data_IF_798357092737
#
_entry.id   IF_798357092737
#
_cell.length_a   1.000
_cell.length_b   1.000
_cell.length_c   1.000
_cell.angle_alpha   90.00
_cell.angle_beta   90.00
_cell.angle_gamma   90.00
#
_symmetry.space_group_name_H-M   'P 1'
#
loop_
_entity.id
_entity.type
_entity.pdbx_description
1 polymer ?
#
# COMPACT_ATOMS: atom_id res chain seq x y z
N UNK A 1 -6.86 -51.77 15.97
CA UNK A 1 -7.02 -51.41 14.78
C UNK A 1 -8.23 -50.72 13.73
N UNK A 2 -8.23 -49.45 14.50
CA UNK A 2 -9.00 -48.56 13.09
C UNK A 2 -8.37 -47.28 13.19
N UNK A 3 -8.39 -47.85 11.43
CA UNK A 3 -7.74 -46.58 10.53
C UNK A 3 -8.54 -45.64 10.47
N UNK A 4 -7.87 -44.29 10.73
CA UNK A 4 -8.83 -43.02 10.98
C UNK A 4 -8.18 -42.30 9.82
N UNK A 5 -9.53 -42.07 8.73
CA UNK A 5 -9.46 -41.87 7.16
C UNK A 5 -9.16 -39.96 7.72
N UNK A 6 -7.56 -39.15 7.20
CA UNK A 6 -7.85 -38.00 7.18
C UNK A 6 -8.52 -37.33 5.97
N UNK A 7 -9.63 -36.89 5.92
CA UNK A 7 -10.24 -36.04 4.63
C UNK A 7 -9.36 -34.74 4.28
N UNK A 8 -8.88 -34.93 3.02
CA UNK A 8 -8.20 -34.15 2.23
C UNK A 8 -9.65 -33.00 1.60
N UNK A 9 -9.90 -31.73 1.99
CA UNK A 9 -10.50 -30.39 1.71
C UNK A 9 -10.16 -30.38 0.44
N UNK A 10 -10.82 -30.61 -0.52
CA UNK A 10 -10.97 -30.17 -2.10
C UNK A 10 -10.82 -28.62 -2.29
N UNK A 11 -9.97 -27.85 -2.50
CA UNK A 11 -10.16 -26.23 -2.61
C UNK A 11 -11.56 -26.54 -3.97
N UNK A 12 -12.47 -25.82 -3.21
CA UNK A 12 -12.96 -25.38 -4.66
C UNK A 12 -12.72 -24.19 -5.67
N UNK A 13 -12.80 -23.99 -6.81
CA UNK A 13 -12.75 -23.17 -7.50
C UNK A 13 -13.48 -21.62 -7.40
N UNK A 14 -13.05 -20.05 -7.44
CA UNK A 14 -13.59 -19.27 -6.77
C UNK A 14 -14.73 -19.10 -8.20
N UNK A 15 -15.80 -18.86 -7.48
CA UNK A 15 -16.57 -18.26 -8.84
C UNK A 15 -17.35 -16.94 -8.21
N UNK A 16 -17.17 -15.96 -9.54
CA UNK A 16 -17.71 -14.96 -9.12
C UNK A 16 -19.59 -14.72 -9.15
N UNK A 17 -19.66 -14.12 -7.74
CA UNK A 17 -21.09 -13.90 -7.84
C UNK A 17 -21.67 -12.92 -7.74
N UNK A 18 -22.39 -12.21 -9.22
CA UNK A 18 -22.91 -11.71 -9.38
C UNK A 18 -24.05 -10.88 -8.88
N UNK A 19 -23.95 -9.90 -7.64
CA UNK A 19 -25.21 -9.88 -7.46
C UNK A 19 -25.29 -8.46 -8.01
N UNK A 20 -26.48 -8.22 -8.43
CA UNK A 20 -26.72 -7.06 -8.94
C UNK A 20 -27.96 -6.12 -8.12
N UNK A 21 -27.47 -4.76 -7.94
CA UNK A 21 -28.47 -3.91 -7.30
C UNK A 21 -28.20 -2.81 -8.43
N UNK A 22 -29.76 -2.30 -8.74
CA UNK A 22 -30.29 -1.45 -9.28
C UNK A 22 -30.50 0.03 -8.68
N UNK A 23 -29.50 1.14 -9.47
CA UNK A 23 -29.93 2.47 -8.64
C UNK A 23 -29.72 3.26 -9.92
N UNK A 24 -30.92 4.66 -9.84
CA UNK A 24 -31.27 5.18 -11.06
C UNK A 24 -30.30 6.19 -11.75
N UNK A 25 -30.64 6.62 -12.73
CA UNK A 25 -30.16 7.81 -13.10
C UNK A 25 -30.73 9.14 -13.36
N UNK A 26 -29.88 10.04 -12.99
CA UNK A 26 -30.66 11.56 -13.00
C UNK A 26 -29.52 12.38 -14.13
N UNK A 27 -30.35 12.87 -15.37
CA UNK A 27 -29.42 13.43 -15.95
C UNK A 27 -29.63 15.27 -15.07
N UNK A 28 -28.39 15.81 -15.78
CA UNK A 28 -28.38 17.02 -15.89
C UNK A 28 -27.30 17.54 -16.49
N UNK A 29 -27.10 17.87 -18.16
CA UNK A 29 -25.49 18.58 -18.64
C UNK A 29 -25.52 20.36 -18.15
N UNK A 30 -24.44 20.58 -18.59
CA UNK A 30 -24.05 21.36 -18.68
C UNK A 30 -22.14 21.71 -18.98
N UNK A 31 -21.98 22.58 -20.00
CA UNK A 31 -20.58 22.84 -20.62
C UNK A 31 -19.58 23.43 -19.54
N UNK A 32 -18.40 22.58 -20.04
CA UNK A 32 -17.32 23.67 -19.47
C UNK A 32 -16.37 23.80 -20.45
N UNK A 33 -15.65 24.90 -21.48
CA UNK A 33 -14.43 24.96 -22.08
C UNK A 33 -13.30 24.64 -21.43
N UNK A 34 -12.43 24.26 -22.18
CA UNK A 34 -10.92 24.04 -22.05
C UNK A 34 -9.99 25.15 -21.90
N UNK A 35 -9.33 25.44 -20.65
CA UNK A 35 -8.18 26.28 -20.22
C UNK A 35 -6.55 25.47 -20.76
N UNK A 36 -6.07 25.85 -21.29
CA UNK A 36 -5.00 25.26 -21.67
C UNK A 36 -3.96 26.24 -20.60
N UNK A 37 -3.22 25.25 -19.52
CA UNK A 37 -2.26 25.44 -18.64
C UNK A 37 -0.81 25.04 -19.26
N UNK A 38 -0.44 26.27 -19.31
CA UNK A 38 1.68 25.94 -20.08
C UNK A 38 1.92 26.05 -18.55
N UNK A 39 2.94 24.76 -17.90
CA UNK A 39 3.80 24.43 -16.96
C UNK A 39 4.88 25.24 -17.34
N UNK A 40 5.63 26.12 -16.25
CA UNK A 40 7.19 26.82 -16.53
C UNK A 40 8.22 25.82 -15.56
N UNK A 41 9.08 24.84 -16.03
CA UNK A 41 9.74 24.43 -14.93
C UNK A 41 11.04 25.38 -14.90
N UNK A 42 11.29 26.19 -13.78
CA UNK A 42 12.54 26.81 -13.04
C UNK A 42 13.07 26.13 -12.70
N UNK A 43 14.13 25.99 -12.92
CA UNK A 43 15.81 25.87 -12.16
C UNK A 43 16.08 26.16 -11.21
N UNK A 44 15.96 25.71 -9.59
CA UNK A 44 16.99 26.59 -8.56
C UNK A 44 17.49 25.63 -8.26
N UNK A 45 18.48 26.17 -8.47
CA UNK A 45 20.14 26.16 -7.55
C UNK A 45 20.36 27.00 -6.61
N UNK A 46 20.40 25.30 -5.70
CA UNK A 46 20.75 26.83 -3.82
C UNK A 46 22.07 26.06 -3.47
N UNK A 47 22.88 27.16 -3.89
CA UNK A 47 24.61 26.70 -3.21
C UNK A 47 24.41 26.61 -1.79
N UNK A 48 24.64 25.27 -1.04
CA UNK A 48 25.15 24.96 0.49
C UNK A 48 26.25 25.01 0.77
N UNK A 49 26.65 26.24 1.92
CA UNK A 49 28.08 26.69 2.45
C UNK A 49 28.41 25.18 3.40
N UNK A 50 29.78 24.97 3.32
CA UNK A 50 30.51 24.13 3.84
C UNK A 50 30.68 24.32 5.06
N UNK A 51 30.11 23.48 6.18
CA UNK A 51 30.74 24.29 7.75
C UNK A 51 31.19 22.85 8.02
N UNK A 52 32.76 22.70 8.40
CA UNK A 52 32.90 21.67 9.48
C UNK A 52 32.47 21.56 10.73
N UNK A 53 31.63 20.19 11.39
CA UNK A 53 31.36 20.76 12.58
C UNK A 53 32.20 19.05 13.22
N UNK A 54 33.32 19.95 14.19
CA UNK A 54 34.06 19.01 14.90
C UNK A 54 33.23 18.57 16.21
N UNK A 55 32.91 16.86 16.07
CA UNK A 55 32.15 16.29 17.30
C UNK A 55 33.23 15.81 18.20
N UNK A 56 32.83 16.90 19.44
CA UNK A 56 33.37 16.63 20.59
C UNK A 56 32.44 15.77 21.42
N UNK A 57 32.70 14.24 21.50
CA UNK A 57 31.76 13.35 22.66
C UNK A 57 32.35 14.08 23.91
N UNK A 58 30.70 14.84 24.65
CA UNK A 58 30.25 14.50 25.87
C UNK A 58 28.91 13.92 26.29
N UNK A 59 29.77 13.06 27.00
CA UNK A 59 28.92 11.91 27.92
C UNK A 59 27.77 12.83 28.91
N UNK A 60 26.39 13.32 28.21
CA UNK A 60 25.26 14.13 29.38
C UNK A 60 23.95 13.98 28.71
N UNK A 61 23.44 13.13 29.49
CA UNK A 61 21.95 12.61 28.98
C UNK A 61 20.89 13.91 28.96
N UNK A 62 20.93 14.40 26.99
CA UNK A 62 20.07 15.46 27.34
C UNK A 62 18.92 14.62 27.14
N UNK A 63 17.45 15.24 28.18
CA UNK A 63 16.41 15.18 28.23
C UNK A 63 16.22 16.19 27.16
N UNK A 64 15.69 15.18 26.09
CA UNK A 64 15.05 15.83 24.71
C UNK A 64 13.48 15.99 25.44
N UNK A 65 13.33 17.11 25.45
CA UNK A 65 12.06 18.05 25.36
C UNK A 65 11.08 17.42 24.06
N UNK A 66 9.50 16.77 23.97
CA UNK A 66 9.41 16.56 22.35
C UNK A 66 8.63 18.26 22.21
N UNK A 67 9.65 18.78 21.34
CA UNK A 67 9.02 20.03 20.69
C UNK A 67 8.55 19.87 19.66
N UNK A 68 8.76 19.08 18.92
CA UNK A 68 7.88 18.21 17.67
C UNK A 68 6.52 17.83 17.85
N UNK A 69 5.24 18.57 17.61
CA UNK A 69 4.28 18.23 17.53
C UNK A 69 3.94 17.05 16.91
N UNK A 70 4.98 16.06 16.15
CA UNK A 70 4.66 14.88 15.48
C UNK A 70 4.71 13.78 16.55
N UNK A 71 6.15 14.40 16.90
CA UNK A 71 6.98 13.25 17.84
C UNK A 71 5.96 13.19 19.34
N UNK A 72 5.15 14.33 19.58
CA UNK A 72 4.03 14.45 20.77
C UNK A 72 3.17 13.42 20.72
N UNK A 73 2.47 13.13 19.23
CA UNK A 73 1.33 12.62 18.68
C UNK A 73 1.28 11.31 19.06
N UNK A 74 2.47 10.78 17.93
CA UNK A 74 3.04 9.48 18.32
C UNK A 74 3.17 8.96 19.56
N UNK A 75 3.87 9.81 20.72
CA UNK A 75 4.44 8.89 21.84
C UNK A 75 2.67 9.06 22.85
N UNK A 76 1.80 9.80 22.31
CA UNK A 76 0.45 9.78 22.72
C UNK A 76 -0.35 8.54 22.49
N UNK A 77 -0.42 8.23 20.75
CA UNK A 77 -1.11 7.35 20.40
C UNK A 77 -0.65 5.82 20.90
N UNK A 78 0.85 5.72 21.10
CA UNK A 78 1.30 5.08 21.37
C UNK A 78 0.79 3.99 23.00
N UNK A 79 0.39 5.65 23.90
CA UNK A 79 -0.02 5.22 25.52
C UNK A 79 -1.35 4.72 25.52
N UNK A 80 -1.84 5.12 24.16
CA UNK A 80 -3.75 4.76 23.74
C UNK A 80 -3.35 3.12 23.57
N UNK A 81 -2.56 2.77 22.93
CA UNK A 81 -2.68 1.54 21.91
C UNK A 81 -2.13 0.29 22.77
N UNK A 82 -1.39 0.58 24.28
CA UNK A 82 -0.85 -0.08 25.28
C UNK A 82 -2.08 -0.02 26.18
N UNK A 83 -3.41 0.45 26.18
CA UNK A 83 -3.74 0.36 27.07
C UNK A 83 -5.94 0.32 26.96
N UNK A 84 -6.06 0.13 27.72
CA UNK A 84 -8.00 0.15 27.40
C UNK A 84 -8.36 1.76 27.77
N UNK A 85 -7.70 2.30 28.50
CA UNK A 85 -7.89 3.68 28.75
C UNK A 85 -7.17 4.51 29.75
N UNK A 86 -7.18 5.94 29.27
CA UNK A 86 -5.75 6.58 30.22
C UNK A 86 -6.63 7.77 30.52
N UNK A 87 -6.40 8.28 31.56
CA UNK A 87 -6.91 9.75 32.07
C UNK A 87 -5.86 10.93 31.17
N UNK A 88 -6.46 12.33 30.77
CA UNK A 88 -5.81 13.15 30.16
C UNK A 88 -4.58 13.75 31.19
N UNK A 89 -5.04 13.54 32.85
CA UNK A 89 -3.71 14.00 33.07
C UNK A 89 -3.15 13.32 33.42
N UNK A 90 -2.71 11.44 33.74
CA UNK A 90 -1.65 10.06 33.71
C UNK A 90 -1.28 10.56 32.29
N UNK A 91 -1.99 11.13 31.16
CA UNK A 91 -0.90 11.18 29.51
C UNK A 91 -0.15 12.62 30.03
N UNK A 92 -0.64 13.09 30.52
CA UNK A 92 0.36 14.97 30.68
C UNK A 92 1.65 14.46 31.94
N UNK A 93 1.77 13.79 32.17
CA UNK A 93 2.40 13.18 33.31
C UNK A 93 3.60 12.20 32.78
N UNK A 94 3.07 11.71 32.35
CA UNK A 94 4.03 10.50 31.50
C UNK A 94 4.44 11.00 30.40
N UNK A 95 3.73 11.67 29.56
CA UNK A 95 4.56 12.94 28.65
C UNK A 95 5.47 14.00 28.32
N UNK A 96 5.34 14.03 29.67
CA UNK A 96 5.95 15.63 30.35
C UNK A 96 5.30 16.76 29.88
N UNK A 97 3.60 17.08 29.78
CA UNK A 97 3.57 17.79 28.96
C UNK A 97 1.43 18.05 29.80
N UNK A 98 1.58 19.31 29.04
CA UNK A 98 0.12 19.87 30.03
C UNK A 98 -1.08 19.09 29.52
N UNK A 99 -2.18 18.84 30.61
CA UNK A 99 -3.72 18.60 30.12
C UNK A 99 -4.11 19.35 28.78
N UNK A 100 -3.85 20.75 28.76
CA UNK A 100 -4.10 21.16 27.75
C UNK A 100 -3.26 20.98 26.28
N UNK A 101 -1.98 20.31 26.23
CA UNK A 101 -1.30 19.72 25.45
C UNK A 101 -1.68 18.30 24.67
N UNK A 102 -1.93 17.52 25.90
CA UNK A 102 -2.86 16.46 25.44
C UNK A 102 -4.17 16.25 24.94
N UNK A 103 -5.13 17.63 25.40
CA UNK A 103 -6.44 17.66 24.33
C UNK A 103 -6.07 17.86 23.00
N UNK A 104 -5.40 18.63 22.94
CA UNK A 104 -4.80 19.15 21.40
C UNK A 104 -3.75 17.91 20.28
N UNK A 105 -2.79 17.26 21.35
CA UNK A 105 -2.33 16.35 20.56
C UNK A 105 -3.92 14.85 20.35
N UNK A 106 -4.86 14.78 20.87
CA UNK A 106 -6.04 14.02 20.90
C UNK A 106 -6.95 14.54 19.52
N UNK A 107 -7.03 15.99 19.49
CA UNK A 107 -8.03 16.53 18.20
C UNK A 107 -7.16 16.40 17.08
N UNK A 108 -5.86 16.27 16.98
CA UNK A 108 -4.88 16.03 16.02
C UNK A 108 -5.17 14.70 15.60
N UNK A 109 -5.12 13.71 16.37
CA UNK A 109 -5.05 12.40 16.31
C UNK A 109 -6.42 12.38 15.60
N UNK A 110 -7.60 12.73 15.75
CA UNK A 110 -9.03 12.94 15.35
C UNK A 110 -9.20 12.91 14.02
N UNK A 111 -8.45 13.87 13.37
CA UNK A 111 -8.28 14.82 12.43
C UNK A 111 -7.56 13.94 11.20
N UNK A 112 -6.82 13.24 12.12
CA UNK A 112 -5.65 12.21 10.91
C UNK A 112 -6.80 10.95 11.08
N UNK A 113 -7.42 10.69 11.80
CA UNK A 113 -8.71 9.69 11.69
C UNK A 113 -8.95 8.51 12.78
N UNK A 114 -8.56 8.60 13.82
CA UNK A 114 -8.10 7.84 14.68
C UNK A 114 -9.48 8.14 15.72
N UNK A 115 -10.27 7.18 15.70
CA UNK A 115 -11.26 6.87 16.54
C UNK A 115 -10.71 6.89 18.23
N UNK A 116 -10.99 8.13 18.67
CA UNK A 116 -10.46 8.23 20.47
C UNK A 116 -11.91 8.71 21.10
N UNK A 117 -12.67 7.97 21.72
CA UNK A 117 -13.61 8.37 22.68
C UNK A 117 -12.92 9.15 23.92
N UNK A 118 -13.57 9.68 24.48
CA UNK A 118 -13.39 11.03 25.79
C UNK A 118 -14.92 10.15 26.64
N UNK A 119 -14.52 9.74 27.79
CA UNK A 119 -15.69 9.10 28.61
C UNK A 119 -15.26 9.61 30.66
N UNK A 120 -16.39 10.10 30.91
CA UNK A 120 -16.26 11.03 32.10
C UNK A 120 -15.95 9.58 32.81
N UNK A 121 -14.80 10.24 33.90
CA UNK A 121 -14.16 9.65 35.09
C UNK A 121 -13.18 8.32 34.33
N UNK A 122 -13.29 7.67 33.32
CA UNK A 122 -12.31 6.79 32.58
C UNK A 122 -11.31 7.44 31.73
N UNK A 123 -11.42 8.01 31.60
CA UNK A 123 -10.22 9.15 30.56
C UNK A 123 -10.45 9.08 28.63
N UNK A 124 -9.77 8.90 28.14
CA UNK A 124 -9.05 8.59 26.67
C UNK A 124 -9.21 7.52 26.20
N UNK A 125 -10.02 6.63 25.55
CA UNK A 125 -9.96 5.05 24.70
C UNK A 125 -9.65 5.55 22.99
N UNK A 126 -9.27 4.29 22.44
CA UNK A 126 -9.51 4.42 21.64
C UNK A 126 -10.41 2.91 20.93
N UNK A 127 -11.48 3.87 20.22
CA UNK A 127 -13.18 3.20 20.14
C UNK A 127 -12.67 1.44 19.00
N UNK A 128 -11.16 1.74 18.46
CA UNK A 128 -10.86 0.41 18.15
C UNK A 128 -9.42 -0.29 17.81
N UNK A 129 -8.81 -0.87 18.73
CA UNK A 129 -7.69 -1.19 18.65
C UNK A 129 -6.84 -1.14 17.73
N UNK A 130 -5.69 -0.12 17.80
CA UNK A 130 -4.82 0.07 16.90
C UNK A 130 -3.06 -0.56 17.02
N UNK A 131 -2.81 -0.85 16.11
CA UNK A 131 -1.10 -1.47 16.26
C UNK A 131 -0.64 -0.33 15.56
N UNK A 132 0.98 0.26 15.88
CA UNK A 132 1.27 0.99 15.40
C UNK A 132 2.50 -0.18 14.94
N UNK A 133 3.61 0.62 13.46
CA UNK A 133 4.47 -0.11 13.09
C UNK A 133 5.41 0.69 14.14
N UNK A 134 6.41 -0.41 14.05
CA UNK A 134 8.12 -0.22 14.76
C UNK A 134 8.73 -0.81 14.09
N UNK A 135 9.98 -0.13 13.55
CA UNK A 135 10.77 -0.94 12.54
C UNK A 135 11.87 -1.70 13.28
N UNK A 136 12.54 -1.99 14.77
CA UNK A 136 12.88 -3.18 15.10
C UNK A 136 12.07 -4.30 15.19
N UNK A 137 10.83 -4.19 15.72
CA UNK A 137 9.96 -5.61 16.18
C UNK A 137 9.25 -5.88 14.37
N UNK A 138 9.13 -4.72 13.53
CA UNK A 138 9.25 -5.51 12.35
C UNK A 138 10.41 -6.35 11.42
N UNK A 139 11.76 -5.93 11.67
CA UNK A 139 12.74 -6.21 11.17
C UNK A 139 13.10 -7.88 12.23
N UNK A 140 12.41 -7.61 13.35
CA UNK A 140 12.38 -9.24 13.92
C UNK A 140 11.71 -10.25 13.36
N UNK A 141 10.29 -9.59 13.26
CA UNK A 141 9.14 -10.22 12.23
C UNK A 141 9.04 -11.27 11.28
N UNK A 142 10.44 -10.19 10.27
CA UNK A 142 10.99 -10.93 9.13
C UNK A 142 11.74 -12.51 9.06
N UNK A 143 11.66 -13.16 8.67
CA UNK A 143 12.27 -14.32 7.63
C UNK A 143 13.70 -14.13 8.26
N UNK A 144 14.17 -15.20 8.49
CA UNK A 144 15.88 -14.91 8.47
C UNK A 144 16.66 -14.94 7.54
N UNK A 145 16.28 -15.36 6.13
CA UNK A 145 16.58 -15.15 5.08
C UNK A 145 16.16 -13.84 4.15
N UNK A 146 15.02 -13.26 4.42
CA UNK A 146 14.49 -11.86 4.10
C UNK A 146 15.54 -10.90 4.95
N UNK A 147 15.66 -11.40 6.34
CA UNK A 147 16.48 -10.04 7.08
C UNK A 147 18.12 -10.30 6.48
N UNK A 148 18.73 -11.19 6.23
CA UNK A 148 20.11 -11.28 5.84
C UNK A 148 20.10 -10.33 4.66
N UNK A 149 19.26 -10.12 3.66
CA UNK A 149 19.10 -9.80 2.35
C UNK A 149 18.84 -8.46 2.21
N UNK A 150 18.23 -7.79 3.56
CA UNK A 150 18.14 -6.04 3.77
C UNK A 150 18.49 -5.41 3.53
N UNK A 151 18.19 -4.50 2.78
CA UNK A 151 19.55 -3.62 2.65
C UNK A 151 19.46 -2.29 3.69
N UNK A 152 17.93 -2.35 3.68
CA UNK A 152 17.56 -1.30 4.97
C UNK A 152 15.99 -1.19 5.27
N UNK A 153 15.59 -0.69 6.22
CA UNK A 153 14.31 -0.52 6.86
C UNK A 153 13.79 0.29 7.33
N UNK A 154 12.99 1.40 6.74
CA UNK A 154 12.37 2.55 7.58
C UNK A 154 10.90 2.52 7.46
N UNK A 155 10.52 2.86 9.28
CA UNK A 155 9.31 3.37 9.00
C UNK A 155 9.40 4.79 9.87
N UNK A 156 8.26 5.24 9.12
CA UNK A 156 7.97 7.19 9.42
C UNK A 156 6.30 6.99 9.87
N UNK A 157 6.91 8.24 10.59
CA UNK A 157 5.55 8.44 11.48
C UNK A 157 4.71 9.20 10.54
N UNK A 158 5.14 9.95 9.65
CA UNK A 158 4.65 10.53 8.31
C UNK A 158 5.80 11.08 7.42
N UNK A 159 5.27 11.33 6.03
CA UNK A 159 6.04 10.63 5.12
C UNK A 159 5.33 12.12 3.92
N UNK A 160 5.85 11.88 3.13
CA UNK A 160 5.02 12.64 2.02
C UNK A 160 4.52 11.48 0.93
N UNK A 161 5.24 10.65 0.53
CA UNK A 161 4.89 9.10 -0.06
C UNK A 161 6.00 8.18 0.29
N UNK A 162 6.17 7.07 0.47
CA UNK A 162 6.97 5.73 0.56
C UNK A 162 7.70 5.63 -0.19
N UNK A 163 7.54 5.93 -1.71
CA UNK A 163 7.41 5.52 -2.80
C UNK A 163 8.42 6.74 -3.15
N UNK A 164 8.21 7.64 -2.88
CA UNK A 164 9.09 9.33 -3.08
C UNK A 164 10.23 9.26 -2.30
N UNK A 165 10.35 9.18 -1.15
CA UNK A 165 11.46 8.08 -0.24
C UNK A 165 12.44 7.63 -1.17
N UNK A 166 11.63 6.32 -1.53
CA UNK A 166 12.86 5.13 -2.19
C UNK A 166 13.39 5.95 -3.64
N UNK A 167 12.86 6.58 -4.37
CA UNK A 167 12.73 7.52 -5.42
C UNK A 167 14.25 8.28 -5.33
N UNK A 168 13.96 9.01 -4.08
CA UNK A 168 14.75 10.45 -3.45
C UNK A 168 16.57 9.30 -3.15
N UNK A 169 16.46 8.24 -2.35
CA UNK A 169 17.10 7.29 -1.93
C UNK A 169 18.02 6.80 -3.04
N UNK A 170 17.05 6.17 -4.53
CA UNK A 170 17.82 5.43 -5.46
C UNK A 170 18.83 6.24 -5.90
N UNK A 171 18.88 7.65 -6.13
CA UNK A 171 19.64 8.18 -6.51
C UNK A 171 21.40 8.98 -5.67
N UNK A 172 21.06 8.65 -4.87
CA UNK A 172 22.15 8.54 -3.30
C UNK A 172 22.35 7.32 -2.91
N UNK A 173 21.83 6.31 -2.97
CA UNK A 173 22.18 5.37 -1.88
C UNK A 173 22.51 3.95 -2.91
N UNK A 174 23.51 3.10 -3.28
CA UNK A 174 23.88 2.39 -4.37
C UNK A 174 22.86 1.03 -3.28
N UNK A 175 22.70 1.00 -2.53
CA UNK A 175 22.18 -0.28 -2.04
C UNK A 175 20.93 -0.86 -2.42
N UNK A 176 20.44 -1.90 -2.28
CA UNK A 176 19.51 -3.00 -2.90
C UNK A 176 18.73 -3.23 -1.75
N UNK A 177 17.21 -3.47 -2.06
CA UNK A 177 16.36 -3.93 -1.35
C UNK A 177 16.04 -3.26 -0.44
N UNK A 178 16.01 -1.81 -0.49
CA UNK A 178 15.63 -0.85 0.92
C UNK A 178 13.88 -0.72 0.78
N UNK A 179 13.35 -0.96 1.92
CA UNK A 179 12.19 -1.09 2.50
C UNK A 179 11.86 0.26 3.17
N UNK A 180 10.57 0.84 3.02
CA UNK A 180 10.25 1.90 4.07
C UNK A 180 8.75 1.55 3.54
N UNK A 181 8.12 1.89 5.42
CA UNK A 181 6.97 1.97 5.42
C UNK A 181 6.94 3.82 6.18
N UNK A 182 5.25 3.42 6.19
CA UNK A 182 4.87 5.28 6.69
C UNK A 182 3.23 4.80 7.50
N UNK A 183 3.08 4.98 8.83
CA UNK A 183 1.68 5.38 9.57
C UNK A 183 0.92 6.75 8.56
N UNK A 184 1.59 7.45 7.98
CA UNK A 184 1.10 8.81 7.06
C UNK A 184 1.54 8.43 6.53
N UNK A 185 0.40 9.18 4.92
CA UNK A 185 1.47 10.03 3.96
C UNK A 185 0.68 10.95 3.38
N UNK A 186 1.13 12.47 3.62
CA UNK A 186 0.52 13.31 2.78
C UNK A 186 0.34 13.60 1.79
N UNK A 187 1.27 13.00 0.81
CA UNK A 187 1.04 12.90 -0.75
C UNK A 187 0.74 11.60 -1.27
N UNK A 188 0.41 10.41 -0.43
CA UNK A 188 0.52 8.63 -1.48
C UNK A 188 -0.38 9.43 -2.81
N UNK A 189 0.34 8.67 -3.34
CA UNK A 189 0.03 8.20 -5.02
C UNK A 189 -0.59 6.82 -5.39
N UNK A 190 -1.48 6.89 -6.30
CA UNK A 190 -1.74 5.96 -7.20
C UNK A 190 -1.31 6.10 -8.40
N UNK A 191 -1.86 5.23 -9.62
CA UNK A 191 -1.60 5.24 -11.09
C UNK A 191 -2.20 6.64 -11.51
N UNK A 192 -1.96 7.27 -12.35
CA UNK A 192 -2.21 8.60 -13.03
C UNK A 192 -2.81 9.50 -12.46
N UNK A 193 -1.78 9.91 -11.17
CA UNK A 193 -2.09 10.81 -10.30
C UNK A 193 -2.96 11.01 -9.88
N UNK A 194 -3.58 9.65 -9.14
CA UNK A 194 -4.86 9.28 -7.89
C UNK A 194 -4.05 9.61 -6.79
N UNK A 195 -4.74 10.33 -6.00
CA UNK A 195 -4.54 10.42 -4.34
C UNK A 195 -4.91 9.08 -4.01
N UNK A 196 -3.28 8.32 -3.19
CA UNK A 196 -3.97 7.01 -2.06
C UNK A 196 -3.99 7.79 -0.90
N UNK A 197 -5.32 7.26 -0.23
CA UNK A 197 -5.32 7.72 0.86
C UNK A 197 -5.56 6.79 2.04
N UNK A 198 -5.33 6.97 3.53
CA UNK A 198 -5.46 6.08 4.00
C UNK A 198 -5.22 6.14 5.51
N UNK A 199 -6.36 6.47 6.22
CA UNK A 199 -6.30 6.86 8.18
C UNK A 199 -5.30 6.33 8.78
N UNK A 200 -4.38 6.82 9.90
CA UNK A 200 -3.55 6.72 10.63
C UNK A 200 -3.90 5.08 11.06
N UNK A 201 -2.56 4.12 10.84
CA UNK A 201 -3.23 3.32 11.28
C UNK A 201 -4.17 2.20 10.54
N UNK A 202 -4.74 2.72 10.04
CA UNK A 202 -5.83 2.04 9.03
C UNK A 202 -5.58 1.49 7.94
N UNK A 203 -4.06 1.27 8.01
CA UNK A 203 -3.54 0.69 6.24
C UNK A 203 -2.11 0.07 6.51
N UNK A 204 -1.58 -0.77 5.30
CA UNK A 204 -0.36 -0.73 5.05
C UNK A 204 0.17 0.41 3.59
N UNK A 205 1.10 1.36 4.00
CA UNK A 205 1.47 1.74 2.99
C UNK A 205 3.64 0.79 2.78
N UNK A 206 3.89 0.44 1.99
CA UNK A 206 5.06 -0.35 1.89
C UNK A 206 5.63 0.04 0.55
N UNK A 207 7.06 0.49 0.67
CA UNK A 207 7.46 0.39 -0.49
C UNK A 207 8.79 -0.62 -0.62
N UNK A 208 9.35 -0.77 -1.61
CA UNK A 208 10.74 -1.55 -1.90
C UNK A 208 11.32 -0.92 -2.76
N UNK A 209 12.82 -0.60 -2.96
CA UNK A 209 13.47 -0.66 -3.87
C UNK A 209 14.09 -1.97 -4.30
N UNK A 210 14.16 -2.18 -5.52
CA UNK A 210 14.96 -3.48 -6.46
C UNK A 210 15.58 -2.78 -7.54
N UNK A 211 17.01 -3.28 -7.44
CA UNK A 211 17.67 -2.84 -8.58
C UNK A 211 17.91 -4.04 -9.37
N UNK A 212 17.17 -3.93 -10.84
CA UNK A 212 17.95 -5.16 -11.75
C UNK A 212 19.46 -4.28 -12.50
N UNK A 213 19.73 -5.26 -13.19
CA UNK A 213 20.61 -5.54 -14.30
C UNK A 213 20.27 -5.23 -16.07
N UNK A 214 19.35 -5.17 -16.22
CA UNK A 214 18.96 -5.51 -17.41
C UNK A 214 17.76 -4.28 -17.99
N UNK A 215 17.66 -3.99 -18.84
CA UNK A 215 16.65 -2.77 -19.15
C UNK A 215 15.25 -2.86 -19.11
N UNK A 216 14.63 -1.80 -18.86
CA UNK A 216 13.20 -1.30 -18.25
C UNK A 216 12.22 -1.80 -18.93
N UNK A 217 12.14 -2.25 -20.49
CA UNK A 217 11.32 -2.99 -20.82
C UNK A 217 11.43 -4.59 -20.21
N UNK A 218 12.00 -4.97 -19.65
CA UNK A 218 12.60 -6.16 -18.99
C UNK A 218 11.44 -6.94 -18.01
N UNK A 219 11.24 -5.55 -17.52
CA UNK A 219 10.36 -5.21 -16.16
C UNK A 219 8.63 -5.46 -16.41
N UNK A 220 8.56 -5.90 -17.45
CA UNK A 220 6.68 -5.80 -18.15
C UNK A 220 6.36 -7.15 -17.46
N UNK A 221 5.35 -6.66 -16.53
CA UNK A 221 4.47 -7.65 -15.67
C UNK A 221 4.64 -7.62 -14.20
N UNK A 222 5.78 -6.94 -13.66
CA UNK A 222 6.21 -6.81 -12.48
C UNK A 222 5.26 -6.45 -11.53
N UNK A 223 4.19 -5.46 -12.00
CA UNK A 223 3.11 -5.30 -11.13
C UNK A 223 1.96 -6.21 -10.71
N UNK A 224 1.77 -7.53 -11.86
CA UNK A 224 1.12 -8.58 -11.53
C UNK A 224 2.03 -9.46 -10.44
N UNK A 225 3.22 -9.93 -10.99
CA UNK A 225 3.91 -10.48 -9.80
C UNK A 225 3.76 -10.30 -8.35
N UNK A 226 3.93 -8.93 -8.20
CA UNK A 226 3.89 -8.39 -6.87
C UNK A 226 2.59 -8.48 -6.51
N UNK A 227 1.35 -8.26 -7.34
CA UNK A 227 0.20 -8.72 -7.15
C UNK A 227 -0.05 -10.19 -6.37
N UNK A 228 0.63 -10.92 -7.36
CA UNK A 228 0.76 -12.57 -6.28
C UNK A 228 1.82 -12.68 -4.99
N UNK A 229 2.42 -11.65 -5.11
CA UNK A 229 3.29 -12.29 -4.09
C UNK A 229 2.75 -11.51 -2.88
N UNK A 230 1.83 -10.34 -2.62
CA UNK A 230 0.58 -9.60 -1.77
C UNK A 230 -0.06 -10.46 -1.25
N UNK A 231 -1.26 -11.43 -2.60
CA UNK A 231 -1.89 -12.12 -2.32
C UNK A 231 -1.31 -13.89 -1.93
N UNK A 232 -0.39 -14.28 -1.82
CA UNK A 232 0.21 -15.14 -1.27
C UNK A 232 0.41 -14.81 0.21
N UNK A 233 1.01 -13.30 0.51
CA UNK A 233 1.51 -13.04 1.74
C UNK A 233 0.11 -13.22 2.72
N UNK A 234 -0.78 -12.54 2.05
CA UNK A 234 -2.01 -12.73 2.82
C UNK A 234 -2.96 -13.69 2.98
N UNK A 235 -2.79 -14.89 2.35
CA UNK A 235 -2.92 -16.31 2.77
C UNK A 235 -2.51 -16.54 3.68
N UNK A 236 -0.66 -16.67 3.73
CA UNK A 236 0.19 -16.79 4.67
C UNK A 236 -0.21 -16.35 6.57
N UNK A 237 -1.27 -15.03 6.28
CA UNK A 237 -2.41 -14.93 7.09
C UNK A 237 -3.42 -15.47 7.74
N UNK A 238 -3.58 -16.48 6.24
CA UNK A 238 -5.02 -16.80 6.84
C UNK A 238 -6.40 -15.91 6.02
N UNK A 239 -5.80 -15.08 5.12
CA UNK A 239 -6.50 -14.08 4.85
C UNK A 239 -6.94 -14.42 3.24
N UNK A 240 -7.90 -15.42 2.88
CA UNK A 240 -8.46 -15.66 1.80
C UNK A 240 -9.04 -14.75 0.47
N UNK A 241 -9.91 -15.04 -0.21
CA UNK A 241 -10.60 -14.28 -0.84
C UNK A 241 -10.37 -12.83 -1.85
N UNK A 242 -8.84 -13.36 -1.58
CA UNK A 242 -8.44 -12.12 -2.22
C UNK A 242 -8.40 -12.32 -3.85
N UNK A 243 -8.53 -11.55 -4.91
CA UNK A 243 -8.33 -11.80 -6.33
C UNK A 243 -7.34 -10.28 -7.06
N UNK A 244 -6.60 -10.75 -8.39
CA UNK A 244 -6.16 -9.41 -8.74
C UNK A 244 -6.89 -8.87 -9.60
N UNK A 245 -7.01 -7.60 -9.89
CA UNK A 245 -7.71 -7.04 -10.53
C UNK A 245 -6.38 -6.29 -11.75
N UNK A 246 -6.22 -7.09 -12.86
CA UNK A 246 -5.56 -6.43 -13.72
C UNK A 246 -5.60 -4.88 -14.10
N UNK A 247 -4.21 -3.60 -14.25
CA UNK A 247 -3.12 -4.22 -14.36
C UNK A 247 -2.48 -3.94 -12.67
N UNK A 248 -3.32 -3.81 -11.56
CA UNK A 248 -2.88 -3.23 -10.46
C UNK A 248 -3.08 -3.36 -9.29
N UNK A 249 -4.69 -3.76 -9.25
CA UNK A 249 -5.31 -3.55 -7.52
C UNK A 249 -5.47 -5.11 -7.18
N UNK A 250 -5.62 -5.39 -5.82
CA UNK A 250 -5.77 -6.24 -5.03
C UNK A 250 -7.82 -5.90 -4.68
N UNK A 251 -8.48 -6.82 -4.91
CA UNK A 251 -9.83 -7.02 -5.29
C UNK A 251 -10.45 -7.80 -4.02
N UNK A 252 -11.48 -7.75 -3.12
CA UNK A 252 -12.13 -8.98 -2.88
C UNK A 252 -13.65 -8.87 -2.69
N UNK A 253 -14.61 -9.31 -3.29
CA UNK A 253 -16.05 -9.18 -2.74
C UNK A 253 -16.45 -8.18 -3.98
N UNK A 254 -15.16 -7.89 -4.81
CA UNK A 254 -15.93 -7.20 -6.03
C UNK A 254 -15.29 -5.58 -5.49
N UNK A 255 -15.04 -5.26 -4.54
CA UNK A 255 -14.01 -3.91 -3.79
C UNK A 255 -13.09 -4.07 -3.77
N UNK A 256 -12.52 -2.62 -4.15
CA UNK A 256 -10.92 -2.64 -3.93
C UNK A 256 -10.23 -2.77 -2.91
N UNK A 257 -8.92 -3.86 -2.52
CA UNK A 257 -8.89 -3.89 -1.52
C UNK A 257 -7.39 -3.52 -1.23
N UNK A 258 -6.57 -3.16 -2.27
CA UNK A 258 -5.43 -2.63 -2.12
C UNK A 258 -4.87 -2.27 -3.76
N UNK A 259 -3.47 -1.77 -3.81
CA UNK A 259 -3.12 -0.90 -5.17
C UNK A 259 -1.71 -1.20 -5.15
N UNK A 260 -1.48 -1.40 -6.31
CA UNK A 260 0.54 -1.22 -6.28
C UNK A 260 0.51 -0.42 -7.39
N UNK A 261 1.69 0.40 -7.36
CA UNK A 261 2.50 1.74 -7.96
C UNK A 261 3.98 1.19 -8.10
N UNK A 262 4.42 0.39 -9.27
CA UNK A 262 5.56 0.89 -9.63
C UNK A 262 5.98 1.92 -10.43
N UNK A 263 7.28 2.15 -10.16
CA UNK A 263 7.68 3.68 -10.62
C UNK A 263 9.39 2.85 -11.18
N UNK A 264 9.96 3.41 -12.64
CA UNK A 264 10.70 3.05 -12.60
C UNK A 264 11.71 3.95 -12.71
N UNK A 265 13.05 3.82 -12.50
CA UNK A 265 14.37 5.01 -12.86
C UNK A 265 15.61 4.46 -13.39
N UNK A 266 16.92 4.71 -13.57
CA UNK A 266 18.25 4.19 -13.76
C UNK A 266 17.45 4.41 -16.08
N UNK A 267 18.57 3.64 -16.34
CA UNK A 267 18.58 3.67 -17.60
C UNK A 267 17.57 2.90 -18.36
N UNK A 268 16.84 3.90 -19.53
CA UNK A 268 16.01 2.51 -20.11
C UNK A 268 16.42 1.39 -21.29
N UNK A 269 17.69 1.32 -21.39
CA UNK A 269 18.38 0.60 -22.37
C UNK A 269 19.26 -0.88 -20.91
N UNK A 270 19.71 0.07 -19.88
CA UNK A 270 20.44 -0.31 -19.46
C UNK A 270 20.11 -0.68 -18.11
N UNK A 271 20.86 -1.28 -16.87
CA UNK A 271 20.53 -1.17 -15.44
C UNK A 271 19.63 -0.54 -15.03
N UNK A 272 18.66 -0.43 -14.58
CA UNK A 272 17.49 0.29 -13.84
C UNK A 272 17.14 -0.51 -12.89
N UNK A 273 16.41 0.42 -11.85
CA UNK A 273 15.40 -0.06 -10.65
C UNK A 273 13.80 0.23 -10.41
N UNK A 274 13.20 -0.25 -9.95
CA UNK A 274 11.90 -0.08 -9.69
C UNK A 274 11.49 -0.02 -7.85
N UNK A 275 10.88 1.07 -7.71
CA UNK A 275 10.52 0.93 -6.66
C UNK A 275 8.60 1.05 -6.65
N UNK A 276 8.73 -0.34 -5.86
CA UNK A 276 7.54 -1.10 -6.04
C UNK A 276 6.71 -0.74 -4.50
N UNK A 277 5.51 0.28 -5.00
CA UNK A 277 4.40 0.41 -3.72
C UNK A 277 3.46 -0.36 -4.06
N UNK A 278 3.22 -0.89 -2.29
CA UNK A 278 1.99 -1.33 -2.35
C UNK A 278 1.00 -0.23 -1.09
N UNK A 279 -0.19 -0.33 -1.29
CA UNK A 279 -1.08 0.17 -0.59
C UNK A 279 -2.29 -0.58 -0.03
N UNK A 280 -2.22 -0.90 0.93
CA UNK A 280 -3.56 -2.29 1.59
C UNK A 280 -4.63 -1.44 2.86
N UNK A 281 -5.25 -1.68 2.52
CA UNK A 281 -6.46 -1.37 3.46
C UNK A 281 -6.76 -2.52 4.42
N UNK A 282 -6.46 -1.83 5.58
CA UNK A 282 -6.14 -2.61 7.16
C UNK A 282 -7.84 -2.52 7.32
N UNK A 283 -8.14 -1.40 7.93
CA UNK A 283 -9.53 -1.00 8.41
C UNK A 283 -9.57 0.35 7.72
N UNK A 284 -10.96 0.85 7.25
CA UNK A 284 -10.66 2.06 6.97
C UNK A 284 -11.61 2.92 7.54
N UNK A 285 -12.54 2.47 8.28
CA UNK A 285 -13.48 2.87 9.38
C UNK A 285 -14.34 4.26 8.95
N UNK A 286 -14.56 5.15 9.20
CA UNK A 286 -15.40 6.33 8.34
C UNK A 286 -14.59 6.97 7.61
N UNK A 287 -13.28 6.75 7.31
CA UNK A 287 -12.70 6.86 5.73
C UNK A 287 -13.04 6.32 4.53
N UNK A 288 -13.84 5.24 4.82
CA UNK A 288 -14.14 4.34 3.58
C UNK A 288 -14.90 5.27 2.66
N UNK A 289 -16.10 6.39 3.10
CA UNK A 289 -16.77 6.97 2.93
C UNK A 289 -15.87 8.50 1.68
N UNK A 290 -14.84 8.51 2.34
CA UNK A 290 -14.19 9.82 1.40
C UNK A 290 -13.60 8.75 0.01
N UNK A 291 -13.26 7.71 -0.21
CA UNK A 291 -12.82 7.37 -1.32
C UNK A 291 -13.98 6.93 -2.36
N UNK A 292 -13.38 8.00 -3.54
CA UNK A 292 -14.66 7.92 -4.71
C UNK A 292 -14.61 6.39 -5.39
N UNK A 293 -14.83 5.11 -4.82
CA UNK A 293 -14.31 4.32 -5.28
C UNK A 293 -15.02 2.88 -4.20
N UNK A 294 -15.45 2.05 -4.70
CA UNK A 294 -15.81 0.44 -4.03
C UNK A 294 -14.39 0.31 -3.68
N UNK A 295 -14.91 0.35 -2.14
CA UNK A 295 -13.58 0.00 -1.80
C UNK A 295 -13.71 -0.78 -0.30
N UNK A 296 -12.81 -2.11 0.22
CA UNK A 296 -13.24 -3.22 1.37
C UNK A 296 -11.90 -2.96 1.97
N UNK A 297 -11.29 -3.50 3.36
CA UNK A 297 -10.42 -3.47 4.32
C UNK A 297 -10.39 -4.98 4.80
N UNK A 298 -9.65 -5.22 4.93
CA UNK A 298 -9.31 -7.04 5.74
C UNK A 298 -9.87 -7.03 7.26
N UNK A 299 -10.35 -5.94 7.64
CA UNK A 299 -11.06 -6.22 9.22
C UNK A 299 -12.32 -6.75 8.36
N UNK A 300 -12.66 -6.20 7.55
CA UNK A 300 -14.33 -7.08 6.57
C UNK A 300 -13.88 -8.77 6.05
N UNK A 301 -13.11 -9.04 6.04
CA UNK A 301 -12.28 -10.28 5.47
C UNK A 301 -12.22 -11.36 6.35
N UNK A 302 -11.49 -11.02 7.46
CA UNK A 302 -11.15 -11.85 8.50
C UNK A 302 -11.11 -11.24 9.79
N UNK A 303 -10.94 -12.16 11.03
CA UNK A 303 -10.92 -11.24 12.76
C UNK A 303 -9.45 -10.28 12.61
N UNK A 304 -9.89 -9.65 13.26
CA UNK A 304 -8.65 -8.61 13.28
C UNK A 304 -7.09 -8.63 13.27
N UNK A 305 -6.64 -9.00 11.88
CA UNK A 305 -5.00 -9.60 11.47
C UNK A 305 -4.06 -8.37 12.36
N UNK A 306 -3.01 -8.97 12.98
CA UNK A 306 -2.07 -7.98 13.62
C UNK A 306 -1.05 -7.47 11.95
N UNK A 307 -1.14 -6.24 12.00
CA UNK A 307 -1.09 -5.22 11.42
C UNK A 307 0.63 -5.43 11.09
N UNK A 308 1.36 -5.79 11.92
CA UNK A 308 2.30 -5.92 11.86
C UNK A 308 2.87 -7.11 11.66
N UNK A 309 1.74 -8.18 11.55
CA UNK A 309 2.05 -9.36 11.02
C UNK A 309 2.12 -9.47 9.64
N UNK A 310 0.99 -9.00 8.96
CA UNK A 310 0.74 -8.75 7.41
C UNK A 310 2.14 -7.53 7.07
N UNK A 311 2.25 -7.01 7.57
CA UNK A 311 3.10 -6.21 7.11
C UNK A 311 4.67 -7.12 6.79
N UNK A 312 5.12 -7.51 7.77
CA UNK A 312 6.14 -8.57 7.30
C UNK A 312 6.16 -9.39 6.52
N UNK A 313 4.66 -10.23 6.52
CA UNK A 313 4.95 -11.40 5.55
C UNK A 313 4.76 -10.49 3.98
N UNK A 314 4.33 -9.39 4.05
CA UNK A 314 4.16 -8.44 2.72
C UNK A 314 6.06 -8.55 1.98
N UNK A 315 6.22 -8.09 3.27
CA UNK A 315 7.75 -7.40 3.16
C UNK A 315 8.86 -9.04 2.69
N UNK A 316 8.39 -10.22 3.47
CA UNK A 316 9.09 -11.44 2.98
C UNK A 316 8.52 -11.86 1.33
N UNK A 317 7.38 -11.81 1.20
CA UNK A 317 6.92 -12.49 -0.30
C UNK A 317 7.27 -11.55 -1.37
N UNK A 318 7.21 -9.85 -1.08
CA UNK A 318 7.49 -8.85 -1.77
C UNK A 318 9.11 -9.38 -1.98
N UNK A 319 9.94 -9.34 -1.25
CA UNK A 319 11.47 -9.47 -1.64
C UNK A 319 11.81 -10.64 -2.39
N UNK A 320 10.94 -11.99 -2.19
CA UNK A 320 11.18 -12.88 -2.83
C UNK A 320 10.73 -12.98 -4.06
N UNK A 321 10.08 -12.56 -4.45
CA UNK A 321 8.71 -12.06 -5.76
C UNK A 321 9.85 -11.19 -6.61
N UNK A 322 10.64 -10.15 -6.18
CA UNK A 322 11.24 -9.19 -7.06
C UNK A 322 12.51 -9.75 -7.15
N UNK A 323 13.17 -10.42 -6.53
CA UNK A 323 14.47 -11.68 -6.85
C UNK A 323 14.47 -13.12 -7.64
N UNK A 324 12.75 -13.28 -7.52
CA UNK A 324 12.34 -13.85 -8.83
C UNK A 324 12.44 -13.80 -9.98
N UNK A 325 11.40 -12.60 -10.00
CA UNK A 325 11.26 -11.90 -10.68
C UNK A 325 12.34 -11.07 -11.80
N UNK A 326 13.52 -10.83 -10.94
CA UNK A 326 14.70 -10.16 -11.10
C UNK A 326 15.50 -11.46 -12.41
N UNK A 327 15.05 -12.71 -12.22
CA UNK A 327 16.03 -13.70 -12.65
C UNK A 327 14.91 -14.44 -14.52
N UNK A 328 13.45 -14.68 -13.70
CA UNK A 328 12.36 -15.53 -14.34
C UNK A 328 11.52 -14.60 -15.32
N UNK A 329 11.24 -13.48 -15.14
CA UNK A 329 10.54 -12.17 -15.18
C UNK A 329 9.29 -12.93 -15.04
N UNK A 330 8.58 -12.40 -15.74
CA UNK A 330 6.47 -12.57 -15.06
C UNK A 330 6.21 -14.11 -15.63
N UNK A 331 7.07 -14.90 -16.44
CA UNK A 331 6.74 -16.44 -16.93
C UNK A 331 6.49 -16.99 -15.72
N UNK A 332 7.31 -16.74 -14.62
CA UNK A 332 7.43 -17.46 -13.76
C UNK A 332 6.20 -17.37 -12.79
N UNK A 333 5.10 -16.29 -12.71
CA UNK A 333 4.28 -16.02 -11.91
C UNK A 333 3.09 -15.89 -12.81
N UNK A 334 3.07 -16.59 -13.98
CA UNK A 334 1.82 -16.30 -15.09
C UNK A 334 0.25 -17.64 -14.84
N UNK A 335 1.15 -18.72 -14.24
CA UNK A 335 0.01 -19.77 -13.23
C UNK A 335 -0.81 -18.99 -12.13
N UNK A 336 -0.13 -18.36 -11.04
CA UNK A 336 0.14 -17.84 -9.94
C UNK A 336 -1.39 -16.69 -10.36
N UNK A 337 -0.75 -16.06 -10.97
CA UNK A 337 -1.57 -14.93 -11.41
C UNK A 337 -3.21 -15.45 -12.09
N UNK A 338 -3.20 -16.20 -12.76
CA UNK A 338 -4.42 -17.19 -13.84
C UNK A 338 -5.47 -17.29 -12.91
N UNK A 339 -5.29 -18.37 -11.51
CA UNK A 339 -5.56 -18.40 -10.59
C UNK A 339 -6.55 -17.56 -9.72
N UNK A 340 -5.67 -15.96 -9.77
CA UNK A 340 -6.45 -15.19 -9.03
C UNK A 340 -6.87 -14.03 -9.78
N UNK A 341 -6.55 -14.60 -11.08
CA UNK A 341 -7.39 -13.42 -12.22
C UNK A 341 -8.83 -13.24 -11.77
N UNK A 342 -9.20 -11.73 -10.76
CA UNK A 342 -10.63 -11.35 -11.25
C UNK A 342 -11.60 -10.95 -12.62
N UNK A 343 -10.83 -10.77 -13.44
CA UNK A 343 -11.54 -10.75 -14.30
C UNK A 343 -11.50 -11.50 -15.82
N UNK A 344 -10.75 -13.12 -15.34
CA UNK A 344 -11.17 -13.79 -16.17
C UNK A 344 -12.68 -14.26 -16.71
N UNK A 345 -13.06 -14.20 -17.80
CA UNK A 345 -13.84 -14.12 -18.99
C UNK A 345 -14.80 -13.07 -18.24
N UNK A 346 -14.51 -12.27 -17.87
CA UNK A 346 -15.47 -11.15 -17.35
C UNK A 346 -15.72 -10.09 -18.61
N UNK A 347 -16.59 -9.30 -18.57
CA UNK A 347 -17.39 -8.74 -19.62
C UNK A 347 -16.50 -7.28 -19.05
N UNK A 348 -15.39 -6.63 -19.54
CA UNK A 348 -14.81 -5.41 -19.49
C UNK A 348 -15.05 -4.03 -20.34
N UNK A 349 -15.34 -3.07 -20.37
CA UNK A 349 -15.22 -1.93 -21.09
C UNK A 349 -13.75 -1.71 -20.22
N UNK A 350 -12.61 -1.12 -21.76
CA UNK A 350 -11.45 -1.00 -21.51
C UNK A 350 -11.83 0.73 -22.60
N UNK A 351 -11.00 1.56 -21.25
CA UNK A 351 -10.98 3.17 -21.22
C UNK A 351 -9.66 3.56 -22.44
N UNK A 352 -9.69 3.98 -23.39
CA UNK A 352 -7.86 4.62 -23.81
C UNK A 352 -8.32 6.02 -24.59
N UNK A 353 -7.69 6.62 -23.04
CA UNK A 353 -8.36 8.26 -23.63
C UNK A 353 -9.82 8.58 -23.73
N UNK A 354 -10.40 8.67 -24.82
CA UNK A 354 -11.43 8.84 -24.82
C UNK A 354 -12.50 8.14 -25.71
N UNK A 355 -11.66 6.71 -25.46
CA UNK A 355 -12.65 5.99 -26.38
C UNK A 355 -12.68 5.05 -25.44
N UNK A 356 -14.15 4.26 -25.39
CA UNK A 356 -14.20 3.35 -24.70
C UNK A 356 -14.53 1.75 -25.61
N UNK A 357 -14.44 0.89 -25.78
CA UNK A 357 -14.56 -0.49 -25.76
C UNK A 357 -15.06 -1.79 -25.19
N UNK A 358 -15.54 -2.42 -25.83
CA UNK A 358 -16.20 -3.58 -24.63
C UNK A 358 -15.57 -4.76 -24.93
N UNK A 359 -15.41 -5.90 -24.48
CA UNK A 359 -14.78 -7.37 -24.78
C UNK A 359 -15.07 -8.09 -23.41
N UNK A 360 -14.48 -9.15 -23.68
CA UNK A 360 -14.40 -10.16 -23.04
C UNK A 360 -12.67 -10.50 -22.32
N UNK A 361 -12.31 -10.56 -21.03
CA UNK A 361 -11.03 -10.83 -20.60
C UNK A 361 -10.61 -11.97 -20.46
N UNK A 362 -9.61 -12.16 -21.16
CA UNK A 362 -9.04 -14.15 -21.58
C UNK A 362 -7.60 -14.02 -20.65
N UNK A 363 -7.55 -13.33 -19.58
CA UNK A 363 -6.60 -13.31 -18.90
C UNK A 363 -5.05 -12.52 -19.24
N UNK A 364 -4.07 -12.71 -18.90
CA UNK A 364 -2.64 -12.26 -19.76
C UNK A 364 -1.66 -13.06 -20.98
N UNK A 365 -1.06 -12.60 -21.53
CA UNK A 365 0.11 -12.76 -22.48
C UNK A 365 1.29 -13.16 -21.57
N UNK A 366 2.57 -13.98 -22.25
CA UNK A 366 3.43 -14.34 -21.71
C UNK A 366 4.12 -13.09 -21.12
N UNK A 367 4.50 -11.66 -21.27
CA UNK A 367 4.67 -10.13 -20.47
C UNK A 367 3.92 -9.57 -19.73
N UNK A 368 2.42 -10.59 -19.46
CA UNK A 368 1.72 -9.95 -18.80
C UNK A 368 0.75 -8.45 -18.82
N UNK A 369 0.86 -8.65 -20.34
CA UNK A 369 -0.37 -7.93 -21.17
C UNK A 369 -1.93 -8.58 -20.96
N UNK A 370 -2.88 -7.84 -21.08
CA UNK A 370 -4.12 -8.31 -21.21
C UNK A 370 -4.68 -8.46 -22.12
N UNK A 371 -5.24 -9.72 -22.48
CA UNK A 371 -5.93 -10.30 -23.66
C UNK A 371 -7.28 -10.31 -23.20
N UNK A 372 -7.78 -9.23 -24.70
CA UNK A 372 -9.22 -8.83 -24.57
C UNK A 372 -9.98 -9.29 -26.19
N UNK A 373 -11.49 -10.14 -26.01
CA UNK A 373 -11.72 -10.75 -26.88
C UNK A 373 -12.91 -9.44 -27.06
N UNK A 374 -12.58 -8.46 -28.61
CA UNK A 374 -13.28 -7.68 -29.01
C UNK A 374 -14.25 -8.37 -30.22
N UNK A 375 -15.66 -7.39 -30.73
CA UNK A 375 -16.49 -7.87 -31.65
C UNK A 375 -15.58 -8.00 -33.07
N UNK A 376 -14.49 -6.92 -33.35
CA UNK A 376 -13.59 -7.56 -34.31
C UNK A 376 -12.42 -9.06 -33.91
N UNK A 377 -12.04 -9.16 -32.77
CA UNK A 377 -11.03 -10.19 -32.34
C UNK A 377 -10.30 -10.27 -31.22
N UNK A 378 -9.22 -11.05 -30.95
CA UNK A 378 -8.56 -10.99 -30.11
C UNK A 378 -7.52 -9.37 -29.82
N UNK A 379 -7.45 -9.02 -29.00
CA UNK A 379 -5.98 -7.91 -28.82
C UNK A 379 -5.30 -8.08 -27.62
N UNK A 380 -4.29 -8.06 -27.69
CA UNK A 380 -3.40 -7.52 -26.15
C UNK A 380 -3.59 -6.19 -26.13
N UNK A 381 -3.88 -5.93 -24.90
CA UNK A 381 -3.64 -4.65 -24.55
C UNK A 381 -2.30 -4.25 -23.12
N UNK A 382 -1.90 -3.23 -23.52
CA UNK A 382 -0.80 -3.06 -22.35
C UNK A 382 -1.15 -1.76 -21.57
N UNK A 383 -0.52 -2.26 -20.24
CA UNK A 383 -0.73 -1.34 -18.95
C UNK A 383 -0.78 0.13 -19.20
N UNK A 384 0.13 0.66 -19.94
CA UNK A 384 0.49 2.43 -19.81
C UNK A 384 -0.71 3.08 -20.26
N UNK A 385 -1.75 3.19 -20.54
CA UNK A 385 -2.59 4.20 -21.17
C UNK A 385 -4.16 3.60 -20.20
N UNK A 386 -4.38 2.48 -20.13
CA UNK A 386 -5.75 1.68 -19.92
C UNK A 386 -6.37 1.89 -18.77
N UNK A 387 -7.48 1.82 -18.56
CA UNK A 387 -8.18 1.97 -17.23
C UNK A 387 -9.48 0.46 -17.57
N UNK A 388 -9.98 -0.31 -17.14
CA UNK A 388 -10.82 -1.28 -16.72
C UNK A 388 -11.72 -1.30 -16.04
N UNK A 389 -12.95 -1.37 -16.12
CA UNK A 389 -14.74 -1.05 -15.70
C UNK A 389 -15.32 -2.83 -15.90
N UNK A 390 -14.89 -3.38 -15.01
CA UNK A 390 -16.36 -4.71 -14.80
C UNK A 390 -17.07 -3.73 -15.20
N UNK A 391 -18.08 -4.42 -16.43
CA UNK A 391 -19.66 -4.59 -16.66
C UNK A 391 -20.56 -5.56 -15.99
N UNK A 392 -21.40 -4.88 -15.12
CA UNK A 392 -21.97 -4.96 -14.36
C UNK A 392 -23.71 -5.33 -14.70
#
# INVERSE_FOLDING_TARGET
MTSGTVRRGLHQPWHPVCAVQRTAADTRGQGARPVAIRAPYARYTAEVPDSAVTVTRSSSAVSVRPTDPAIGARALLAELCRRPAVSGSELADRLGVTRAAVWKQIERLREAGVEIDARAGSGYHLATPLELLDAPQLRAALAPATRARLGDLAVHWQIDSTNSELLRRADHDARDRLVCLAEMQSAGRGRRGRAWRMPLGGGIAVSVLKRFEGPMASLAGLSLAVGVAAVEALAACAIGEVGLKWPNDLVARGAKLGGILVELGGDALGPCHAVVGLGLNLRLGASAATIDQACIDLAALAPAPSRMQVAARLIDHLLDALDRFAVHGFGAFADAYARHDALHECEVDVLQGERRRRGIARGTDARGALRIVFAAGEEVVDSGEVSLRVHR
#
